data_IF_524092277232
#
_entry.id   IF_524092277232
#
_cell.length_a   1.000
_cell.length_b   1.000
_cell.length_c   1.000
_cell.angle_alpha   90.00
_cell.angle_beta   90.00
_cell.angle_gamma   90.00
#
_symmetry.space_group_name_H-M   'P 1'
#
loop_
_entity.id
_entity.type
_entity.pdbx_description
1 polymer ?
#
# COMPACT_ATOMS: atom_id res chain seq x y z
N UNK A 1 -5.67 -2.09 -20.91
CA UNK A 1 -6.71 -1.06 -20.59
C UNK A 1 -6.46 0.43 -20.40
N UNK A 2 -6.52 1.30 -21.44
CA UNK A 2 -6.59 2.85 -21.57
C UNK A 2 -7.83 3.38 -20.88
N UNK A 3 -7.68 4.61 -20.19
CA UNK A 3 -8.18 5.56 -19.04
C UNK A 3 -8.68 6.36 -20.49
N UNK A 4 -9.78 6.38 -20.72
CA UNK A 4 -9.75 8.03 -21.37
C UNK A 4 -10.16 8.87 -20.86
N UNK A 5 -9.39 9.46 -20.74
CA UNK A 5 -9.60 11.06 -19.65
C UNK A 5 -9.95 12.26 -20.74
N UNK A 6 -10.93 12.92 -20.35
CA UNK A 6 -11.68 14.08 -21.11
C UNK A 6 -11.27 15.16 -19.88
N UNK A 7 -10.59 16.73 -20.43
CA UNK A 7 -9.98 17.24 -19.78
C UNK A 7 -10.60 18.82 -20.96
N UNK A 8 -11.48 19.26 -19.48
CA UNK A 8 -12.07 20.78 -20.02
C UNK A 8 -11.34 21.90 -19.21
N UNK A 9 -10.44 22.76 -19.84
CA UNK A 9 -9.55 23.95 -19.31
C UNK A 9 -9.78 24.96 -20.06
N UNK A 10 -9.61 26.16 -19.16
CA UNK A 10 -9.85 27.51 -19.67
C UNK A 10 -8.89 28.09 -20.17
N UNK A 11 -7.48 27.55 -19.65
CA UNK A 11 -6.11 28.09 -19.40
C UNK A 11 -4.97 27.29 -20.70
N UNK A 12 -5.53 27.26 -21.24
CA UNK A 12 -4.50 26.43 -23.09
C UNK A 12 -3.21 26.54 -22.00
N UNK A 13 -2.36 26.91 -21.93
CA UNK A 13 -1.11 26.89 -21.45
C UNK A 13 -1.30 25.58 -20.55
N UNK A 14 -1.67 25.73 -19.07
CA UNK A 14 -1.57 24.24 -18.23
C UNK A 14 -2.49 23.16 -18.78
N UNK A 15 -3.42 23.31 -19.49
CA UNK A 15 -3.69 22.40 -20.56
C UNK A 15 -2.96 21.76 -21.25
N UNK A 16 -1.90 22.54 -22.39
CA UNK A 16 -0.98 21.34 -23.04
C UNK A 16 0.13 21.07 -22.38
N UNK A 17 0.15 21.48 -21.05
CA UNK A 17 1.46 20.90 -20.03
C UNK A 17 0.92 19.91 -18.95
N UNK A 18 -0.26 19.76 -18.69
CA UNK A 18 -0.18 18.91 -18.29
C UNK A 18 -1.00 17.58 -19.48
N UNK A 19 -1.39 17.78 -20.22
CA UNK A 19 -1.44 16.62 -21.86
C UNK A 19 -0.22 16.35 -21.69
N UNK A 20 0.68 16.98 -22.13
CA UNK A 20 2.18 17.08 -22.17
C UNK A 20 2.43 15.81 -21.13
N UNK A 21 2.59 15.82 -20.11
CA UNK A 21 3.21 15.17 -18.97
C UNK A 21 2.51 14.07 -18.86
N UNK A 22 1.06 13.83 -19.05
CA UNK A 22 0.34 12.63 -18.98
C UNK A 22 0.60 11.46 -20.37
N UNK A 23 1.23 12.38 -21.29
CA UNK A 23 1.18 12.05 -22.81
C UNK A 23 3.10 10.75 -22.61
N UNK A 24 3.50 11.45 -21.58
CA UNK A 24 5.38 10.81 -21.66
C UNK A 24 5.13 10.25 -20.57
N UNK A 25 4.29 9.50 -19.69
CA UNK A 25 4.29 9.49 -17.74
C UNK A 25 3.72 8.15 -18.10
N UNK A 26 2.00 8.57 -18.65
CA UNK A 26 1.15 7.70 -18.66
C UNK A 26 0.50 7.19 -19.82
N UNK A 27 1.18 7.14 -21.20
CA UNK A 27 1.12 6.82 -22.76
C UNK A 27 0.21 5.67 -22.87
N UNK A 28 0.62 4.45 -21.49
CA UNK A 28 0.24 3.52 -21.82
C UNK A 28 -0.84 3.04 -21.03
N UNK A 29 -1.33 4.20 -20.47
CA UNK A 29 -2.66 3.77 -19.23
C UNK A 29 -3.43 4.87 -19.24
N UNK A 30 -3.34 6.18 -20.19
CA UNK A 30 -4.34 6.91 -20.64
C UNK A 30 -4.38 7.63 -21.83
N UNK A 31 -6.00 7.82 -22.43
CA UNK A 31 -6.08 8.27 -23.74
C UNK A 31 -6.61 9.58 -23.67
N UNK A 32 -6.11 10.49 -24.36
CA UNK A 32 -6.56 12.19 -23.31
C UNK A 32 -7.30 13.02 -24.67
N UNK A 33 -8.48 13.37 -24.39
CA UNK A 33 -9.08 14.30 -24.78
C UNK A 33 -9.22 15.51 -24.51
N UNK A 34 -8.49 16.57 -24.70
CA UNK A 34 -8.09 17.96 -24.23
C UNK A 34 -9.56 19.17 -25.17
N UNK A 35 -10.02 19.96 -23.98
CA UNK A 35 -11.17 21.22 -24.95
C UNK A 35 -10.98 22.14 -24.21
N UNK A 36 -10.70 23.64 -24.61
CA UNK A 36 -10.84 24.67 -24.21
C UNK A 36 -12.35 25.27 -24.57
N UNK A 37 -13.43 24.65 -25.36
CA UNK A 37 -14.33 25.14 -24.95
C UNK A 37 -15.73 24.28 -24.30
N UNK A 38 -16.21 24.49 -24.00
CA UNK A 38 -17.43 23.50 -23.40
C UNK A 38 -17.98 23.08 -24.14
N UNK A 39 -18.75 23.42 -25.02
CA UNK A 39 -20.02 22.79 -26.08
C UNK A 39 -19.14 21.36 -26.41
N UNK A 40 -18.10 21.99 -27.61
CA UNK A 40 -17.17 20.50 -27.80
C UNK A 40 -17.02 19.42 -26.53
N UNK A 41 -16.82 19.84 -25.69
CA UNK A 41 -16.25 18.86 -24.90
C UNK A 41 -17.47 17.99 -24.12
N UNK A 42 -18.57 18.90 -23.74
CA UNK A 42 -19.93 17.88 -23.85
C UNK A 42 -20.72 16.98 -24.78
N UNK A 43 -20.32 17.73 -26.45
CA UNK A 43 -20.82 16.79 -27.74
C UNK A 43 -19.90 15.39 -27.73
N UNK A 44 -18.49 15.64 -27.16
CA UNK A 44 -17.09 14.14 -27.02
C UNK A 44 -18.03 13.43 -25.88
N UNK A 45 -18.52 13.63 -25.06
CA UNK A 45 -19.12 12.93 -24.35
C UNK A 45 -20.61 12.18 -24.44
N UNK A 46 -21.17 12.74 -25.14
CA UNK A 46 -22.05 12.26 -26.11
C UNK A 46 -21.71 10.90 -26.99
N UNK A 47 -20.89 11.23 -27.63
CA UNK A 47 -20.15 10.60 -29.36
C UNK A 47 -19.41 9.87 -29.08
N UNK A 48 -18.61 10.25 -28.02
CA UNK A 48 -17.45 9.04 -27.66
C UNK A 48 -17.44 8.90 -25.94
N UNK A 49 -17.22 7.41 -25.83
CA UNK A 49 -17.29 6.88 -24.64
C UNK A 49 -15.96 7.44 -23.96
N UNK A 50 -16.33 8.43 -23.15
CA UNK A 50 -15.29 8.97 -22.03
C UNK A 50 -15.20 8.31 -20.54
N UNK A 51 -14.45 7.91 -19.62
CA UNK A 51 -14.57 7.25 -18.40
C UNK A 51 -13.80 7.84 -17.47
N UNK A 52 -13.34 8.96 -17.84
CA UNK A 52 -13.31 10.42 -16.42
C UNK A 52 -13.59 11.56 -17.33
N UNK A 53 -14.23 12.59 -16.96
CA UNK A 53 -14.30 13.78 -17.18
C UNK A 53 -13.82 14.82 -16.04
N UNK A 54 -12.83 15.95 -16.56
CA UNK A 54 -12.13 16.47 -15.50
C UNK A 54 -12.44 17.99 -16.24
N UNK A 55 -13.56 18.89 -15.76
CA UNK A 55 -13.85 20.43 -16.00
C UNK A 55 -13.14 21.43 -14.20
N UNK A 56 -12.57 22.61 -15.12
CA UNK A 56 -12.17 23.79 -14.66
C UNK A 56 -13.38 24.21 -14.16
N UNK A 57 -13.30 24.34 -13.15
CA UNK A 57 -14.82 25.25 -11.84
C UNK A 57 -15.55 26.04 -12.41
N UNK A 58 -14.70 27.44 -13.47
CA UNK A 58 -15.33 27.75 -14.75
C UNK A 58 -16.90 27.74 -15.47
N UNK A 59 -16.05 26.54 -15.98
CA UNK A 59 -17.25 25.72 -16.65
C UNK A 59 -18.53 25.52 -15.79
N UNK A 60 -19.30 25.82 -15.98
CA UNK A 60 -20.80 25.49 -15.06
C UNK A 60 -21.41 24.10 -15.60
N UNK A 61 -21.19 22.96 -15.33
CA UNK A 61 -21.16 21.95 -16.00
C UNK A 61 -22.27 21.24 -14.76
N UNK A 62 -23.68 20.93 -15.58
CA UNK A 62 -24.54 20.22 -15.23
C UNK A 62 -24.15 18.78 -15.30
N UNK A 63 -24.44 18.02 -14.18
CA UNK A 63 -24.09 16.46 -13.90
C UNK A 63 -24.76 15.85 -14.51
N UNK A 64 -26.30 16.02 -15.58
CA UNK A 64 -27.09 15.71 -15.66
C UNK A 64 -26.79 15.85 -17.46
N UNK A 65 -25.92 16.16 -18.01
CA UNK A 65 -25.38 16.59 -18.91
C UNK A 65 -23.87 14.95 -18.83
N UNK A 66 -23.78 14.82 -17.87
CA UNK A 66 -22.33 13.54 -17.88
C UNK A 66 -22.85 12.44 -17.76
N UNK A 67 -22.63 11.25 -18.57
CA UNK A 67 -23.19 10.38 -19.29
C UNK A 67 -23.34 9.53 -17.48
N UNK A 68 -23.83 8.74 -16.96
CA UNK A 68 -23.76 7.93 -15.69
C UNK A 68 -22.50 6.85 -15.14
N UNK A 69 -22.20 6.08 -16.50
CA UNK A 69 -20.93 5.51 -16.15
C UNK A 69 -19.83 6.42 -16.64
N UNK A 70 -19.34 8.34 -16.66
CA UNK A 70 -18.61 8.16 -16.48
C UNK A 70 -18.05 9.34 -15.49
N UNK A 71 -16.60 9.06 -14.80
CA UNK A 71 -16.47 9.78 -13.52
C UNK A 71 -16.28 11.25 -13.68
N UNK A 72 -16.86 12.32 -13.02
CA UNK A 72 -16.75 13.40 -12.84
C UNK A 72 -15.97 13.87 -12.12
N UNK A 73 -15.37 15.10 -12.16
CA UNK A 73 -14.45 16.13 -11.01
C UNK A 73 -14.20 17.27 -11.94
N UNK A 74 -14.53 18.55 -11.07
CA UNK A 74 -14.20 19.70 -10.57
C UNK A 74 -12.26 19.92 -10.85
N UNK A 75 -11.80 20.49 -11.31
CA UNK A 75 -10.34 21.60 -11.47
C UNK A 75 -10.38 22.81 -10.93
N UNK A 76 -9.61 22.47 -9.56
CA UNK A 76 -9.57 23.53 -9.08
C UNK A 76 -8.30 24.31 -9.01
N UNK A 77 -8.80 25.68 -8.62
CA UNK A 77 -7.24 26.72 -8.13
C UNK A 77 -6.40 26.52 -6.66
N UNK A 78 -7.44 26.17 -5.80
CA UNK A 78 -6.81 25.82 -4.39
C UNK A 78 -6.88 24.24 -3.82
N UNK A 79 -5.72 23.81 -2.88
CA UNK A 79 -5.69 22.75 -2.70
C UNK A 79 -6.67 22.34 -1.60
N UNK A 80 -7.12 23.39 -0.70
CA UNK A 80 -8.25 23.63 0.24
C UNK A 80 -9.31 23.07 -0.54
N UNK A 81 -9.89 22.75 -1.26
CA UNK A 81 -11.12 22.49 -2.15
C UNK A 81 -11.31 21.31 -2.47
N UNK A 82 -11.85 20.57 -1.47
CA UNK A 82 -11.96 19.08 -1.43
C UNK A 82 -13.27 18.76 -2.60
N UNK A 83 -14.36 19.79 -1.82
CA UNK A 83 -15.65 19.26 -3.00
C UNK A 83 -16.02 20.69 -3.48
N UNK A 84 -16.59 20.31 -4.86
CA UNK A 84 -17.52 22.00 -5.35
C UNK A 84 -18.74 21.36 -5.81
N UNK A 85 -19.82 21.41 -5.60
CA UNK A 85 -21.11 21.65 -5.69
C UNK A 85 -22.05 19.90 -4.69
N UNK A 86 -21.25 18.80 -4.07
CA UNK A 86 -21.25 17.90 -3.74
C UNK A 86 -20.37 16.85 -4.71
N UNK A 87 -19.33 17.60 -5.68
CA UNK A 87 -18.18 16.70 -6.80
C UNK A 87 -17.09 17.05 -6.18
N UNK A 88 -16.32 16.01 -6.29
CA UNK A 88 -14.88 16.10 -5.82
C UNK A 88 -14.15 16.78 -6.57
N UNK A 89 -12.91 17.59 -5.89
CA UNK A 89 -12.57 18.95 -6.58
C UNK A 89 -10.93 18.72 -6.53
N UNK A 90 -10.15 18.62 -7.86
CA UNK A 90 -8.73 18.15 -7.61
C UNK A 90 -8.19 19.53 -8.35
N UNK A 91 -7.09 19.88 -7.40
CA UNK A 91 -6.70 21.13 -6.86
C UNK A 91 -5.58 21.02 -8.62
N UNK A 92 -5.36 21.75 -9.10
CA UNK A 92 -4.25 21.59 -10.77
C UNK A 92 -2.90 21.91 -10.48
N UNK A 93 -2.79 22.50 -9.28
CA UNK A 93 -1.06 23.20 -9.24
C UNK A 93 -0.95 22.45 -7.84
N UNK A 94 -0.84 20.74 -8.51
CA UNK A 94 -0.13 19.96 -7.30
C UNK A 94 0.52 19.20 -8.53
N UNK A 95 1.53 17.99 -7.93
CA UNK A 95 2.08 16.76 -9.21
C UNK A 95 1.43 16.01 -10.10
N UNK A 96 1.83 15.81 -10.99
CA UNK A 96 1.24 15.35 -11.98
C UNK A 96 0.84 13.80 -11.79
N UNK A 97 1.36 13.30 -10.91
CA UNK A 97 1.14 12.03 -9.96
C UNK A 97 0.36 11.71 -9.04
N UNK A 98 0.28 13.34 -8.45
CA UNK A 98 -1.25 12.96 -7.40
C UNK A 98 -2.66 13.14 -8.28
N UNK A 99 -2.44 14.40 -9.46
CA UNK A 99 -3.52 14.13 -10.24
C UNK A 99 -4.40 12.88 -11.50
N UNK A 100 -3.05 12.29 -11.87
CA UNK A 100 -3.31 10.86 -12.05
C UNK A 100 -4.19 9.54 -10.70
N UNK A 101 -3.41 9.75 -9.49
CA UNK A 101 -3.90 8.68 -8.78
C UNK A 101 -5.47 9.03 -8.48
N UNK A 102 -5.59 10.20 -8.28
CA UNK A 102 -7.26 11.22 -8.10
C UNK A 102 -8.39 10.75 -9.04
N UNK A 103 -7.60 10.71 -10.43
CA UNK A 103 -8.02 10.10 -11.65
C UNK A 103 -8.50 8.39 -11.65
N UNK A 104 -7.24 7.89 -11.05
CA UNK A 104 -7.75 6.55 -10.74
C UNK A 104 -8.74 6.05 -9.77
N UNK A 105 -9.12 6.93 -8.65
CA UNK A 105 -9.70 7.30 -7.96
C UNK A 105 -11.19 7.50 -8.48
N UNK A 106 -11.47 8.20 -8.80
CA UNK A 106 -12.48 8.43 -9.92
C UNK A 106 -13.08 7.82 -10.59
N UNK A 107 -12.10 6.80 -11.65
CA UNK A 107 -13.02 5.83 -12.35
C UNK A 107 -12.47 4.53 -11.87
N UNK A 108 -12.02 4.15 -10.42
CA UNK A 108 -12.47 2.82 -9.60
C UNK A 108 -13.84 2.87 -9.15
N UNK A 109 -14.38 4.15 -8.66
CA UNK A 109 -15.75 4.09 -8.52
C UNK A 109 -16.95 4.22 -9.47
N UNK A 110 -16.37 4.04 -10.36
CA UNK A 110 -17.73 4.19 -11.48
C UNK A 110 -17.64 2.53 -12.59
N UNK A 111 -16.30 1.78 -12.80
CA UNK A 111 -16.36 0.49 -12.88
C UNK A 111 -16.78 -0.33 -11.97
N UNK A 112 -17.65 -0.80 -12.11
CA UNK A 112 -18.29 -2.03 -11.39
C UNK A 112 -16.58 -3.66 -11.53
N UNK A 113 -16.67 -3.97 -10.77
CA UNK A 113 -15.50 -5.37 -10.54
C UNK A 113 -15.28 -5.75 -11.78
N UNK A 114 -14.40 -5.68 -12.63
CA UNK A 114 -13.78 -6.35 -13.97
C UNK A 114 -12.66 -7.24 -13.35
N UNK A 115 -12.77 -8.37 -13.02
CA UNK A 115 -11.49 -9.21 -12.90
C UNK A 115 -10.84 -9.09 -13.83
N UNK A 116 -10.25 -8.08 -13.39
CA UNK A 116 -8.81 -7.70 -14.22
C UNK A 116 -7.60 -9.00 -14.41
N UNK A 117 -7.31 -9.99 -14.99
CA UNK A 117 -6.33 -10.71 -14.66
C UNK A 117 -5.22 -10.27 -15.05
N UNK A 118 -4.21 -9.67 -14.59
CA UNK A 118 -3.36 -9.34 -15.00
C UNK A 118 -2.38 -10.71 -14.80
N UNK A 119 -1.60 -11.41 -16.09
CA UNK A 119 -0.97 -12.41 -15.94
C UNK A 119 0.85 -11.72 -16.22
N UNK A 120 0.96 -11.87 -14.80
CA UNK A 120 2.38 -11.45 -14.70
C UNK A 120 2.40 -12.14 -13.65
N UNK A 121 3.86 -13.27 -14.13
CA UNK A 121 4.26 -14.64 -13.52
C UNK A 121 4.81 -14.33 -11.45
N UNK A 122 3.67 -15.23 -11.10
CA UNK A 122 3.53 -15.15 -9.86
C UNK A 122 4.85 -15.52 -9.20
N UNK A 123 6.15 -15.85 -9.78
CA UNK A 123 6.91 -16.00 -9.22
C UNK A 123 7.65 -15.03 -8.57
N UNK A 124 7.87 -13.74 -9.14
CA UNK A 124 8.54 -12.14 -9.08
C UNK A 124 8.61 -11.85 -7.46
N UNK A 125 6.66 -11.42 -6.85
CA UNK A 125 6.93 -10.73 -5.92
C UNK A 125 6.91 -12.21 -4.91
N UNK A 126 7.96 -11.64 -3.71
CA UNK A 126 7.90 -12.04 -2.23
C UNK A 126 7.08 -11.34 -1.39
N UNK A 127 6.36 -12.15 -0.37
CA UNK A 127 5.41 -11.68 0.66
C UNK A 127 6.12 -12.01 2.01
N UNK A 128 6.52 -11.24 2.57
CA UNK A 128 7.18 -10.98 4.18
C UNK A 128 6.60 -10.70 5.31
N UNK A 129 5.63 -11.08 6.34
CA UNK A 129 5.64 -10.90 7.34
C UNK A 129 6.61 -10.77 8.54
N UNK A 130 6.41 -9.57 9.81
CA UNK A 130 6.81 -8.87 10.24
C UNK A 130 6.06 -9.17 11.61
N UNK A 131 6.37 -9.93 12.90
CA UNK A 131 5.35 -9.96 13.60
C UNK A 131 6.41 -10.21 15.20
N UNK A 132 5.95 -10.07 16.07
CA UNK A 132 6.69 -10.70 17.85
C UNK A 132 5.36 -10.60 18.34
N UNK A 133 6.37 -12.30 19.26
CA UNK A 133 5.49 -12.82 20.53
C UNK A 133 5.22 -11.63 21.61
N UNK A 134 6.34 -10.84 21.77
CA UNK A 134 5.97 -10.24 22.35
C UNK A 134 6.36 -8.43 22.15
N UNK A 135 5.55 -7.72 23.11
CA UNK A 135 5.41 -6.25 22.56
C UNK A 135 6.73 -5.52 22.91
N UNK A 136 7.00 -4.56 21.84
CA UNK A 136 8.32 -3.61 22.14
C UNK A 136 9.40 -4.47 21.75
N UNK A 137 9.46 -5.21 21.30
CA UNK A 137 10.54 -5.88 20.34
C UNK A 137 11.09 -4.94 19.25
N UNK A 138 10.30 -3.84 18.57
CA UNK A 138 10.88 -3.31 17.41
C UNK A 138 10.34 -3.75 16.00
N UNK A 139 9.35 -4.56 16.33
CA UNK A 139 8.77 -5.49 14.81
C UNK A 139 8.62 -4.47 13.51
N UNK A 140 8.17 -3.77 14.10
CA UNK A 140 7.78 -2.97 12.79
C UNK A 140 8.42 -1.64 12.62
N UNK A 141 9.58 -1.26 13.20
CA UNK A 141 10.99 -1.04 12.75
C UNK A 141 11.74 -1.33 12.45
N UNK A 142 11.84 -2.86 12.34
CA UNK A 142 12.48 -3.83 11.26
C UNK A 142 12.04 -4.39 10.20
N UNK A 143 10.64 -4.10 10.41
CA UNK A 143 9.82 -3.92 8.95
C UNK A 143 9.95 -2.90 7.67
N UNK A 144 9.83 -2.12 8.69
CA UNK A 144 10.34 -0.32 7.67
C UNK A 144 11.86 -0.75 7.67
N UNK A 145 12.72 -0.84 7.84
CA UNK A 145 13.94 -0.98 7.91
C UNK A 145 14.22 -1.79 7.22
N UNK A 146 13.71 -2.71 6.86
CA UNK A 146 13.92 -3.95 5.85
C UNK A 146 13.38 -3.12 4.31
N UNK A 147 12.28 -2.72 4.66
CA UNK A 147 11.68 -1.97 3.29
C UNK A 147 12.56 -1.20 2.28
N UNK A 148 13.36 -0.46 3.26
CA UNK A 148 14.09 1.09 2.79
C UNK A 148 15.27 -0.02 2.39
N UNK A 149 15.61 -0.93 2.89
CA UNK A 149 16.64 -1.45 2.70
C UNK A 149 16.66 -2.16 1.03
N UNK A 150 15.71 -2.42 0.34
CA UNK A 150 15.44 -3.32 -0.17
C UNK A 150 15.12 -2.38 -1.16
N UNK A 151 14.42 -1.01 -1.25
CA UNK A 151 14.12 0.09 -2.19
C UNK A 151 15.42 0.95 -2.34
N UNK A 152 16.80 0.68 -1.19
CA UNK A 152 18.31 1.43 -1.95
C UNK A 152 18.72 0.51 -2.86
N UNK A 153 18.31 -0.83 -2.76
CA UNK A 153 18.92 -2.02 -3.81
C UNK A 153 18.08 -1.93 -5.27
N UNK A 154 17.36 -0.53 -5.42
CA UNK A 154 16.23 -0.62 -6.45
C UNK A 154 15.46 -1.50 -6.53
N UNK A 155 15.19 -2.31 -5.36
CA UNK A 155 13.48 -2.88 -5.26
C UNK A 155 12.44 -2.60 -5.39
N UNK A 156 10.96 -2.65 -5.66
CA UNK A 156 10.17 -2.13 -5.53
C UNK A 156 9.48 -2.95 -4.42
N UNK A 157 10.14 -2.12 -2.90
CA UNK A 157 8.92 -2.55 -1.81
C UNK A 157 8.61 -1.82 -1.50
N UNK A 158 6.90 -2.77 -1.22
CA UNK A 158 5.83 -2.30 -0.90
C UNK A 158 6.09 -2.70 1.17
N UNK A 159 5.47 -1.71 2.17
CA UNK A 159 5.42 -1.92 3.04
C UNK A 159 3.35 -1.39 3.21
N UNK A 160 3.18 -2.66 3.83
CA UNK A 160 2.00 -2.55 4.51
C UNK A 160 1.47 -3.28 5.43
N UNK A 161 1.35 -1.91 6.41
CA UNK A 161 0.95 -2.22 8.01
C UNK A 161 -0.83 -2.52 7.90
N UNK A 162 -0.68 -3.55 8.46
CA UNK A 162 -2.04 -4.41 8.78
C UNK A 162 -2.56 -4.26 10.80
N UNK A 163 -1.56 -3.58 11.56
CA UNK A 163 -1.43 -3.54 13.04
C UNK A 163 -2.96 -2.99 13.44
N UNK A 164 -3.31 -3.16 14.19
CA UNK A 164 -4.64 -2.73 14.68
C UNK A 164 -4.64 -1.40 14.72
N UNK A 165 -3.26 -0.71 15.22
CA UNK A 165 -3.50 0.76 15.51
C UNK A 165 -1.92 1.11 14.81
N UNK A 166 -2.70 1.04 13.34
CA UNK A 166 -1.09 1.49 12.23
C UNK A 166 -0.73 2.39 12.60
N UNK A 167 0.74 2.07 12.39
CA UNK A 167 1.92 3.38 12.35
C UNK A 167 2.86 3.66 11.23
N UNK A 168 1.79 3.27 10.17
CA UNK A 168 2.84 3.64 9.13
C UNK A 168 3.71 5.21 8.59
N UNK A 169 2.47 6.46 9.19
CA UNK A 169 3.13 7.25 8.72
C UNK A 169 4.09 8.02 9.95
N UNK A 170 4.38 7.30 10.63
CA UNK A 170 5.27 7.26 11.89
C UNK A 170 6.95 7.08 10.87
N UNK A 171 6.92 6.13 9.95
CA UNK A 171 7.88 5.55 9.38
C UNK A 171 8.09 6.36 8.14
N UNK A 172 7.03 6.53 6.82
CA UNK A 172 6.98 6.68 5.95
C UNK A 172 6.18 8.35 5.82
N UNK A 173 6.26 8.56 4.68
CA UNK A 173 5.38 10.22 4.47
C UNK A 173 5.76 10.51 2.95
N UNK A 174 4.35 10.98 2.36
CA UNK A 174 3.87 11.34 0.91
C UNK A 174 2.99 12.08 0.80
N UNK A 175 3.16 13.41 -0.38
CA UNK A 175 1.77 13.88 -0.40
C UNK A 175 0.41 13.26 -0.86
N UNK A 176 -1.11 13.47 -0.70
CA UNK A 176 -2.21 12.87 -1.16
C UNK A 176 -2.73 12.49 0.56
N UNK A 177 -4.27 13.08 0.50
CA UNK A 177 -5.54 12.49 1.53
C UNK A 177 -5.54 10.89 1.67
N UNK A 178 -5.25 10.00 0.23
CA UNK A 178 -5.50 8.49 0.58
C UNK A 178 -4.93 7.91 1.14
N UNK A 179 -5.42 6.78 1.73
CA UNK A 179 -4.96 5.66 3.31
C UNK A 179 -5.70 4.42 2.80
N UNK A 180 -5.37 3.71 3.54
CA UNK A 180 -5.52 2.69 4.03
C UNK A 180 -7.01 2.05 4.44
N UNK A 181 -7.82 2.81 4.34
CA UNK A 181 -9.47 3.21 4.86
C UNK A 181 -9.82 3.07 3.74
N UNK A 182 -10.10 4.07 2.26
CA UNK A 182 -10.43 3.92 1.40
C UNK A 182 -10.17 2.57 0.45
N UNK A 183 -9.11 1.71 0.99
CA UNK A 183 -9.25 0.38 0.07
C UNK A 183 -9.91 -0.09 0.95
N UNK A 184 -10.16 -0.20 2.20
CA UNK A 184 -11.18 -1.15 3.03
C UNK A 184 -12.71 -0.76 2.70
N UNK A 185 -12.90 0.57 3.03
CA UNK A 185 -14.35 0.97 2.07
C UNK A 185 -14.81 0.52 1.11
N UNK A 186 -13.42 0.49 -0.03
CA UNK A 186 -13.97 0.19 -1.88
C UNK A 186 -14.68 -1.91 -1.64
N UNK A 187 -13.55 -2.31 -0.52
CA UNK A 187 -13.26 -3.83 -0.49
C UNK A 187 -15.24 -4.01 -0.06
N UNK A 188 -15.17 -3.31 1.13
CA UNK A 188 -16.51 -3.86 2.44
C UNK A 188 -17.99 -3.34 1.24
N UNK A 189 -17.88 -1.66 0.07
CA UNK A 189 -18.70 -1.59 -0.01
C UNK A 189 -19.33 -2.32 -1.50
N UNK A 190 -18.14 -3.15 -2.11
CA UNK A 190 -18.05 -4.49 -3.02
C UNK A 190 -18.23 -3.35 -4.59
N UNK A 191 -17.60 -2.01 -4.34
CA UNK A 191 -18.00 -1.05 -5.03
C UNK A 191 -16.70 -0.72 -5.98
N UNK A 192 -16.40 -0.89 -7.40
CA UNK A 192 -15.02 -0.66 -7.93
C UNK A 192 -14.40 -1.40 -8.41
N UNK A 193 -13.40 -1.10 -8.65
CA UNK A 193 -12.19 -1.97 -9.02
C UNK A 193 -11.18 -1.64 -8.48
N UNK A 194 -10.77 -3.01 -7.37
CA UNK A 194 -10.20 -2.73 -6.07
C UNK A 194 -8.07 -3.14 -6.42
N UNK A 195 -7.93 -3.18 -7.65
CA UNK A 195 -6.57 -2.99 -7.94
C UNK A 195 -6.44 -1.68 -8.36
N UNK A 196 -7.11 -0.58 -9.20
CA UNK A 196 -7.29 0.35 -9.39
C UNK A 196 -7.16 1.54 -7.93
N UNK A 197 -8.07 1.20 -6.92
CA UNK A 197 -8.42 1.76 -5.51
C UNK A 197 -6.98 1.57 -5.31
N UNK A 198 -6.19 0.24 -4.96
CA UNK A 198 -4.69 0.02 -4.38
C UNK A 198 -3.73 0.96 -5.32
N UNK A 199 -4.09 1.17 -6.47
CA UNK A 199 -2.83 1.69 -6.70
C UNK A 199 -3.24 3.60 -6.90
N UNK A 200 -4.60 3.66 -6.61
CA UNK A 200 -4.67 5.08 -6.62
C UNK A 200 -5.16 5.56 -4.84
N UNK A 201 -4.38 4.91 -3.78
CA UNK A 201 -4.58 5.10 -2.85
C UNK A 201 -3.02 4.53 -2.24
N UNK A 202 -1.80 3.71 -2.74
CA UNK A 202 -0.46 3.76 -2.56
C UNK A 202 0.69 4.96 -2.64
N UNK A 203 1.02 4.95 -1.54
CA UNK A 203 1.88 6.23 -1.69
C UNK A 203 3.35 6.13 -2.13
N UNK A 204 4.31 6.71 -2.30
CA UNK A 204 5.54 6.56 -2.27
C UNK A 204 6.48 7.48 -1.44
N UNK A 205 7.20 7.06 -0.73
CA UNK A 205 8.23 7.45 0.28
C UNK A 205 9.10 8.42 -0.47
N UNK A 206 10.10 9.23 -0.18
CA UNK A 206 11.40 9.96 -0.83
C UNK A 206 12.25 9.16 -0.41
N UNK A 207 12.55 7.53 0.44
CA UNK A 207 13.56 6.57 0.49
C UNK A 207 13.46 5.66 -0.65
N UNK A 208 11.93 5.54 -1.22
CA UNK A 208 11.92 4.71 -1.97
C UNK A 208 10.66 3.62 -1.85
N UNK A 209 10.39 3.64 -0.78
CA UNK A 209 9.70 2.81 -0.06
C UNK A 209 7.94 2.89 -1.01
N UNK A 210 7.10 2.26 -1.20
CA UNK A 210 5.80 2.25 -1.73
C UNK A 210 5.02 1.56 -0.38
N UNK A 211 4.29 2.31 0.25
CA UNK A 211 3.23 2.59 1.26
C UNK A 211 1.99 2.87 1.08
N UNK A 212 1.05 2.36 2.06
CA UNK A 212 -0.13 3.17 2.54
C UNK A 212 -0.56 3.60 3.77
N UNK A 213 -0.96 5.01 3.67
CA UNK A 213 -0.80 5.84 5.22
C UNK A 213 -2.06 4.97 6.27
N UNK A 214 -1.67 4.99 7.14
CA UNK A 214 -2.72 4.24 8.42
C UNK A 214 -3.76 4.86 8.02
N UNK A 215 -5.00 3.87 8.41
CA UNK A 215 -6.39 4.23 8.18
C UNK A 215 -6.86 5.68 9.52
N UNK A 216 -7.55 6.70 9.31
CA UNK A 216 -8.07 7.81 9.85
C UNK A 216 -8.82 6.79 11.65
N UNK A 217 -9.32 5.75 10.90
CA UNK A 217 -9.84 4.92 12.47
C UNK A 217 -9.53 3.72 12.61
N UNK A 218 -8.68 3.47 13.84
CA UNK A 218 -8.02 1.89 13.88
C UNK A 218 -9.35 0.86 13.86
N UNK A 219 -10.50 1.58 13.81
CA UNK A 219 -11.59 -0.27 13.76
C UNK A 219 -12.23 -0.57 12.56
N UNK A 220 -11.25 0.34 11.71
CA UNK A 220 -11.20 -0.11 10.06
C UNK A 220 -10.50 -1.24 9.56
N UNK A 221 -9.37 -1.78 10.39
CA UNK A 221 -8.30 -2.64 10.39
C UNK A 221 -9.41 -3.88 10.68
N UNK A 222 -10.16 -3.40 11.61
CA UNK A 222 -10.71 -4.74 12.77
C UNK A 222 -11.51 -5.54 11.89
N UNK A 223 -12.27 -4.25 11.16
CA UNK A 223 -13.21 -5.64 10.64
C UNK A 223 -12.89 -6.08 9.39
N UNK A 224 -11.59 -6.01 8.67
CA UNK A 224 -11.22 -6.90 7.63
C UNK A 224 -11.07 -8.09 7.98
N UNK A 225 -12.18 -9.25 7.28
CA UNK A 225 -11.86 -10.68 7.02
C UNK A 225 -10.74 -11.14 6.97
N UNK A 226 -10.25 -12.32 7.08
CA UNK A 226 -9.00 -13.21 6.23
C UNK A 226 -9.14 -12.85 4.91
N UNK A 227 -10.42 -13.34 3.98
CA UNK A 227 -10.63 -12.94 2.81
C UNK A 227 -10.48 -12.24 2.01
N UNK A 228 -10.90 -10.66 2.69
CA UNK A 228 -10.59 -9.56 2.52
C UNK A 228 -8.79 -8.83 2.65
N UNK A 229 -8.20 -9.58 3.62
CA UNK A 229 -6.94 -9.46 3.35
C UNK A 229 -6.32 -10.38 2.53
N UNK A 230 -6.89 -11.29 2.51
CA UNK A 230 -6.16 -12.33 1.21
C UNK A 230 -6.26 -11.59 -0.30
N UNK A 231 -7.30 -11.05 -0.24
CA UNK A 231 -7.84 -10.52 -1.51
C UNK A 231 -6.83 -9.46 -1.98
N UNK A 232 -6.62 -8.56 -0.71
CA UNK A 232 -5.73 -7.07 -1.00
C UNK A 232 -4.16 -7.64 -1.75
N UNK A 233 -3.73 -8.59 -1.03
CA UNK A 233 -2.35 -9.30 -0.96
C UNK A 233 -2.29 -10.02 -2.03
N UNK A 234 -2.92 -10.75 -2.98
CA UNK A 234 -3.18 -11.04 -4.05
C UNK A 234 -3.02 -10.06 -5.65
N UNK A 235 -4.15 -9.49 -5.14
CA UNK A 235 -4.34 -8.38 -6.16
C UNK A 235 -2.69 -7.36 -5.78
N UNK A 236 -2.24 -7.08 -5.36
CA UNK A 236 -0.90 -6.48 -5.25
C UNK A 236 0.29 -7.27 -5.67
N UNK A 237 0.37 -8.66 -5.30
CA UNK A 237 1.01 -9.59 -5.87
C UNK A 237 0.86 -9.67 -7.45
N UNK A 238 -0.01 -10.07 -7.76
CA UNK A 238 -0.34 -9.61 -9.28
C UNK A 238 -0.73 -8.52 -10.26
N UNK A 239 -0.21 -7.19 -9.74
CA UNK A 239 -0.23 -6.08 -10.11
C UNK A 239 1.06 -5.95 -10.59
N UNK A 240 1.93 -7.04 -10.48
CA UNK A 240 3.64 -7.09 -10.69
C UNK A 240 4.62 -6.03 -10.66
N UNK A 241 3.63 -4.57 -10.21
CA UNK A 241 4.88 -3.38 -9.66
C UNK A 241 5.84 -3.71 -8.47
N UNK A 242 5.31 -4.50 -7.24
CA UNK A 242 6.36 -5.07 -6.55
C UNK A 242 7.34 -6.16 -6.39
N UNK A 243 8.76 -6.08 -6.16
CA UNK A 243 9.58 -7.09 -5.72
C UNK A 243 8.85 -8.22 -4.77
N UNK A 244 8.72 -6.99 -3.59
CA UNK A 244 8.72 -7.25 -2.00
C UNK A 244 7.88 -6.75 -1.57
N UNK A 245 6.17 -7.28 -0.85
CA UNK A 245 5.42 -7.01 0.10
C UNK A 245 5.64 -7.30 1.64
N UNK A 246 6.20 -6.29 2.05
CA UNK A 246 6.50 -6.65 3.51
C UNK A 246 5.33 -6.44 4.54
N UNK A 247 4.88 -7.24 4.96
CA UNK A 247 3.82 -6.85 6.07
C UNK A 247 3.41 -6.79 7.39
N UNK A 248 3.39 -5.35 7.91
CA UNK A 248 3.71 -5.12 9.65
C UNK A 248 2.42 -6.15 10.01
N UNK A 249 2.15 -6.51 11.11
CA UNK A 249 1.45 -7.70 11.89
C UNK A 249 1.68 -7.30 13.61
N UNK A 250 0.55 -7.26 13.99
CA UNK A 250 0.34 -7.71 15.38
C UNK A 250 0.05 -9.01 15.34
N UNK A 251 0.95 -10.15 16.20
CA UNK A 251 1.01 -11.34 16.32
C UNK A 251 -0.46 -11.38 17.43
N UNK A 252 -1.08 -12.58 16.64
CA UNK A 252 -2.37 -13.07 17.26
C UNK A 252 -2.27 -14.71 16.73
N UNK A 253 -3.00 -15.36 17.63
CA UNK A 253 -3.27 -17.01 17.39
C UNK A 253 -4.70 -17.20 16.81
N UNK A 254 -5.36 -15.98 16.12
CA UNK A 254 -6.66 -16.28 15.71
C UNK A 254 -6.55 -16.70 14.06
N UNK A 255 -7.55 -17.11 13.62
CA UNK A 255 -7.73 -17.63 12.29
C UNK A 255 -6.97 -16.42 11.24
N UNK A 256 -7.24 -15.05 11.36
CA UNK A 256 -7.08 -14.20 10.93
C UNK A 256 -6.10 -14.34 10.36
N UNK A 257 -5.27 -13.87 11.46
CA UNK A 257 -3.74 -13.76 11.06
C UNK A 257 -2.93 -15.16 10.57
N UNK A 258 -3.44 -16.32 11.15
CA UNK A 258 -2.98 -17.68 10.41
C UNK A 258 -3.57 -17.95 8.90
N UNK A 259 -4.55 -17.40 8.54
CA UNK A 259 -4.39 -17.18 7.10
C UNK A 259 -3.82 -16.19 6.57
N UNK A 260 -3.55 -14.99 7.37
CA UNK A 260 -2.42 -14.50 6.02
C UNK A 260 -1.22 -14.66 6.16
N UNK A 261 -0.72 -15.29 7.28
CA UNK A 261 0.84 -15.97 7.02
C UNK A 261 0.74 -17.10 6.21
N UNK A 262 -0.29 -17.64 6.00
CA UNK A 262 -0.49 -18.86 4.83
C UNK A 262 0.08 -18.02 3.05
N UNK A 263 -0.08 -16.56 3.24
CA UNK A 263 -0.17 -16.26 2.17
C UNK A 263 1.72 -16.05 2.03
N UNK A 264 2.24 -15.31 2.95
CA UNK A 264 3.54 -15.23 3.08
C UNK A 264 4.78 -16.29 2.59
N UNK A 265 5.68 -15.83 1.81
CA UNK A 265 6.89 -16.30 1.65
C UNK A 265 7.91 -16.77 2.78
N UNK A 266 7.92 -15.97 3.49
CA UNK A 266 8.63 -15.81 4.63
C UNK A 266 7.90 -15.19 6.10
N UNK A 267 8.24 -15.69 7.31
CA UNK A 267 7.45 -15.20 8.20
C UNK A 267 8.44 -14.73 9.65
N UNK A 268 9.18 -13.46 9.87
CA UNK A 268 10.33 -13.30 10.82
C UNK A 268 9.63 -12.76 11.84
N UNK A 269 10.15 -13.72 12.67
CA UNK A 269 9.75 -13.03 13.96
C UNK A 269 10.73 -12.17 14.62
N UNK A 270 10.43 -11.10 14.83
CA UNK A 270 11.13 -10.10 15.51
C UNK A 270 11.52 -10.14 17.28
N UNK A 271 12.77 -10.99 17.93
CA UNK A 271 12.84 -10.83 19.28
C UNK A 271 14.57 -10.01 19.99
N UNK A 272 13.75 -9.64 21.12
CA UNK A 272 15.24 -9.02 21.67
C UNK A 272 16.26 -9.52 22.46
N UNK A 273 15.81 -10.96 22.62
CA UNK A 273 16.78 -11.99 23.57
C UNK A 273 16.50 -11.76 24.75
N UNK A 274 15.24 -10.96 25.24
CA UNK A 274 15.18 -11.20 26.85
C UNK A 274 14.63 -12.28 26.69
N UNK A 275 14.93 -13.40 28.63
CA UNK A 275 14.23 -14.29 28.81
C UNK A 275 12.84 -14.36 28.67
N UNK A 276 11.90 -12.98 28.75
CA UNK A 276 10.53 -12.90 28.70
C UNK A 276 10.43 -13.49 27.41
N UNK A 277 11.15 -12.56 26.48
CA UNK A 277 10.75 -12.61 24.56
C UNK A 277 10.90 -13.92 24.13
N UNK A 278 12.15 -14.55 24.81
CA UNK A 278 12.41 -16.06 24.41
C UNK A 278 11.52 -16.94 24.52
N UNK A 279 10.82 -16.84 25.95
CA UNK A 279 9.72 -18.08 26.47
C UNK A 279 8.89 -17.96 25.42
N UNK A 280 7.98 -16.20 25.24
CA UNK A 280 6.97 -16.54 24.71
C UNK A 280 6.82 -17.08 22.64
N UNK A 281 8.10 -16.50 22.12
CA UNK A 281 8.35 -17.40 21.22
C UNK A 281 8.54 -18.34 20.71
N UNK A 282 9.37 -19.13 21.95
CA UNK A 282 9.37 -21.20 21.98
C UNK A 282 7.77 -21.23 22.28
N UNK A 283 6.99 -20.34 23.12
CA UNK A 283 5.45 -21.26 23.31
C UNK A 283 4.84 -20.88 21.48
N UNK A 284 4.90 -19.59 21.06
CA UNK A 284 4.13 -19.78 19.94
C UNK A 284 4.65 -20.50 18.94
N UNK A 285 5.79 -21.16 18.57
CA UNK A 285 6.79 -21.88 17.56
C UNK A 285 5.73 -22.92 18.40
N UNK A 286 5.85 -23.99 19.05
CA UNK A 286 5.28 -25.14 19.67
C UNK A 286 3.69 -25.15 19.14
N UNK A 287 3.18 -24.21 19.70
CA UNK A 287 1.82 -23.67 19.22
C UNK A 287 1.41 -24.00 18.04
N UNK A 288 2.19 -23.16 16.91
CA UNK A 288 2.01 -23.29 15.67
C UNK A 288 2.65 -24.51 15.34
N UNK A 289 3.67 -25.41 15.68
CA UNK A 289 3.75 -27.00 15.75
C UNK A 289 2.54 -27.64 16.00
N UNK A 290 1.65 -27.55 17.37
CA UNK A 290 0.44 -28.12 17.09
C UNK A 290 -0.63 -27.81 15.99
N UNK A 291 -0.33 -26.88 15.46
CA UNK A 291 -1.42 -26.62 14.34
C UNK A 291 -1.26 -27.20 13.02
N UNK A 292 -0.35 -27.35 12.81
CA UNK A 292 0.49 -27.64 11.49
C UNK A 292 0.31 -29.20 11.62
N UNK A 293 0.34 -29.93 12.58
CA UNK A 293 -0.17 -30.90 12.72
C UNK A 293 -1.81 -31.72 13.07
N UNK A 294 -2.38 -30.53 12.98
CA UNK A 294 -4.33 -30.81 13.03
C UNK A 294 -4.44 -30.08 12.15
N UNK A 295 -4.14 -29.56 11.43
CA UNK A 295 -4.14 -29.18 9.63
C UNK A 295 -3.27 -28.98 8.75
N UNK A 296 -3.72 -28.47 7.66
CA UNK A 296 -2.68 -28.73 6.25
C UNK A 296 -1.99 -27.75 5.88
N UNK A 297 -1.89 -26.41 6.89
CA UNK A 297 -1.15 -25.54 6.78
C UNK A 297 0.63 -25.82 7.75
N UNK A 298 1.45 -25.30 6.22
CA UNK A 298 3.28 -25.56 6.65
C UNK A 298 3.79 -24.16 6.61
N UNK A 299 3.66 -23.73 8.09
CA UNK A 299 4.28 -22.47 8.52
C UNK A 299 5.86 -22.24 8.84
N UNK A 300 6.15 -23.02 9.89
CA UNK A 300 7.02 -23.47 10.75
C UNK A 300 8.30 -23.13 9.43
N UNK A 301 7.96 -23.81 8.42
CA UNK A 301 9.43 -24.00 7.18
C UNK A 301 9.88 -22.35 6.94
N UNK A 302 8.83 -21.77 6.95
CA UNK A 302 8.89 -20.20 6.30
C UNK A 302 9.02 -19.34 7.24
N UNK A 303 8.93 -19.81 9.06
CA UNK A 303 9.86 -19.05 9.84
C UNK A 303 10.72 -18.85 10.20
N UNK A 304 11.81 -17.62 10.52
CA UNK A 304 12.81 -17.45 10.58
C UNK A 304 12.66 -16.11 12.23
N UNK A 305 13.75 -16.15 12.70
CA UNK A 305 14.00 -15.18 13.71
C UNK A 305 14.86 -14.03 13.56
N UNK A 306 15.01 -13.06 13.60
CA UNK A 306 14.76 -11.54 13.67
C UNK A 306 15.42 -11.18 15.17
N UNK A 307 16.79 -11.20 16.02
CA UNK A 307 16.84 -10.92 16.89
C UNK A 307 17.29 -8.92 16.85
N UNK A 308 16.63 -8.28 17.48
CA UNK A 308 16.58 -6.22 17.09
C UNK A 308 17.17 -5.99 18.61
N UNK A 309 17.88 -4.96 18.88
CA UNK A 309 18.24 -4.58 19.79
C UNK A 309 19.28 -5.59 21.20
N UNK A 310 19.63 -6.43 20.27
CA UNK A 310 20.34 -7.40 20.85
C UNK A 310 21.82 -7.40 21.61
N UNK A 311 21.68 -7.46 23.09
CA UNK A 311 22.85 -7.59 23.55
C UNK A 311 23.99 -8.78 24.05
N UNK A 312 24.79 -8.86 23.56
CA UNK A 312 26.00 -10.22 24.10
C UNK A 312 26.10 -10.37 25.25
N UNK A 313 25.29 -9.27 26.37
CA UNK A 313 25.77 -8.93 27.69
C UNK A 313 24.54 -9.43 27.89
N UNK A 314 23.66 -9.16 27.82
CA UNK A 314 22.14 -9.12 28.40
C UNK A 314 21.45 -10.39 27.84
N UNK A 315 21.63 -10.27 26.53
CA UNK A 315 20.64 -11.30 25.73
C UNK A 315 20.82 -12.23 25.87
N UNK A 316 20.00 -13.38 25.25
CA UNK A 316 20.12 -15.04 24.99
C UNK A 316 19.28 -15.39 23.23
N UNK A 317 19.78 -16.24 23.01
CA UNK A 317 19.23 -16.97 21.70
C UNK A 317 17.99 -17.36 22.59
N UNK A 318 16.67 -17.77 22.14
CA UNK A 318 15.63 -19.01 22.25
C UNK A 318 15.87 -20.14 21.65
N UNK A 319 15.53 -20.57 22.58
CA UNK A 319 15.56 -22.37 22.55
C UNK A 319 14.93 -23.06 21.53
N UNK A 320 14.85 -22.69 19.80
CA UNK A 320 13.57 -23.36 19.34
C UNK A 320 14.89 -24.25 17.93
N UNK A 321 14.41 -25.01 18.08
CA UNK A 321 15.44 -26.36 16.74
C UNK A 321 14.48 -25.83 15.73
N UNK A 322 15.23 -25.76 14.73
CA UNK A 322 14.88 -25.90 13.24
C UNK A 322 14.46 -24.68 12.33
N UNK A 323 14.52 -23.65 13.50
CA UNK A 323 14.02 -21.95 12.67
C UNK A 323 15.25 -21.32 12.00
N UNK A 324 15.47 -20.81 11.04
CA UNK A 324 16.35 -19.84 10.50
C UNK A 324 16.53 -19.13 12.02
N UNK A 325 17.71 -18.29 11.78
CA UNK A 325 18.13 -17.35 12.51
C UNK A 325 19.10 -16.40 11.30
N UNK A 326 18.42 -15.22 11.23
CA UNK A 326 19.43 -14.27 10.20
C UNK A 326 20.21 -13.47 10.95
N UNK A 327 19.79 -12.94 12.17
CA UNK A 327 20.95 -12.53 12.71
C UNK A 327 20.68 -11.58 14.27
N UNK A 328 21.22 -10.66 14.38
CA UNK A 328 21.40 -9.68 15.30
C UNK A 328 21.16 -8.14 15.11
N UNK A 329 20.61 -7.47 15.13
CA UNK A 329 20.71 -5.54 15.28
C UNK A 329 21.13 -5.42 17.02
N UNK A 330 22.46 -4.75 16.94
CA UNK A 330 22.49 -4.28 17.90
C UNK A 330 21.68 -2.96 18.45
N UNK A 331 21.57 -2.81 19.57
CA UNK A 331 20.61 -1.42 20.47
C UNK A 331 21.41 -0.17 20.00
N UNK A 332 20.67 0.28 19.34
CA UNK A 332 20.90 2.04 18.91
C UNK A 332 19.89 2.86 20.01
N UNK A 333 20.64 3.90 20.75
CA UNK A 333 20.08 4.63 21.54
C UNK A 333 20.15 6.07 21.53
N UNK A 334 19.09 7.02 21.88
CA UNK A 334 19.28 8.41 21.88
C UNK A 334 19.11 9.05 20.14
N UNK A 335 18.23 8.03 19.51
CA UNK A 335 17.90 8.75 18.31
C UNK A 335 16.33 8.05 18.28
N UNK A 336 15.95 9.37 17.18
CA UNK A 336 14.47 9.32 17.16
C UNK A 336 14.29 8.47 15.88
N UNK A 337 12.99 7.76 15.42
CA UNK A 337 12.45 6.74 14.98
C UNK A 337 13.50 6.97 13.53
N UNK A 338 13.24 8.36 12.58
CA UNK A 338 13.48 8.65 11.18
C UNK A 338 15.24 8.19 10.99
N UNK A 339 16.38 8.81 12.52
CA UNK A 339 17.64 8.46 12.69
C UNK A 339 17.54 7.61 12.49
N UNK A 340 16.86 6.33 13.16
CA UNK A 340 16.80 5.03 13.76
C UNK A 340 16.84 4.01 12.46
N UNK A 341 15.85 4.18 11.59
CA UNK A 341 15.69 3.65 10.50
C UNK A 341 16.76 4.39 9.58
N UNK A 342 17.52 5.32 9.33
CA UNK A 342 18.49 5.59 8.07
C UNK A 342 19.71 4.47 9.03
N UNK A 343 19.93 4.45 9.97
CA UNK A 343 20.92 3.43 10.98
C UNK A 343 21.06 1.96 10.44
N UNK A 344 19.35 1.44 10.40
CA UNK A 344 19.56 0.17 9.99
C UNK A 344 18.88 -0.33 8.91
N UNK A 345 18.66 0.69 8.02
CA UNK A 345 18.41 -0.09 6.47
C UNK A 345 19.63 -0.51 6.04
N UNK A 346 20.75 0.05 6.63
CA UNK A 346 21.83 -0.67 6.12
C UNK A 346 22.61 -1.59 6.66
N UNK A 347 22.24 -2.50 7.45
CA UNK A 347 22.32 -3.93 8.37
C UNK A 347 22.18 -4.64 7.26
N UNK A 348 23.56 -5.51 7.51
CA UNK A 348 23.40 -6.97 6.39
C UNK A 348 22.44 -7.97 6.74
N UNK A 349 22.26 -7.70 8.03
CA UNK A 349 20.95 -8.80 8.25
C UNK A 349 19.93 -9.04 7.40
N UNK A 350 19.31 -8.00 7.11
CA UNK A 350 18.04 -7.96 6.03
C UNK A 350 18.77 -8.28 4.38
N UNK A 351 19.93 -8.26 3.74
CA UNK A 351 20.46 -9.17 2.94
C UNK A 351 20.04 -10.23 3.16
N UNK A 352 20.11 -11.03 3.83
CA UNK A 352 19.77 -12.58 4.40
C UNK A 352 18.17 -12.94 3.96
N UNK A 353 17.22 -11.84 4.05
CA UNK A 353 15.95 -11.54 3.93
C UNK A 353 15.71 -11.83 2.35
N UNK A 354 16.76 -11.37 1.11
CA UNK A 354 16.33 -10.88 0.33
C UNK A 354 15.84 -12.37 -0.74
#
# INVERSE_FOLDING_TARGET
>A
MRIRLAILEKDAVYLNRIVSIFNVRYADKLEIYSFTDRDAAIQSLRSTKIDVFLANEVFEVDETEIPSNCGFAYLVDSADIKTLKDVVAICKFQKAELIYRQILGIFSEKVAAVTGVYLNDEASCKVMAFLSAGGGTGSSTAAAACAMNFAQKGKNALYLNLERFGSADVFFSADGSSNLGDVIYAIKSKKGNLAMKLESSVKHDPSGVYFFSSTRMALDIAELNPGEIQQIINVLRMAGTYNYIILDLDFSMDKKLLTVLEECNSIIFVADGSEVSNVKLERVIESLGVIEQQSEMKLLMRCGILYNRFSSQTSRKANVAGLKEYGGINRFEGCGTQKLLQQLKGQSVFDLLE
#
